data_IF_480623292045
#
_entry.id   IF_480623292045
#
_cell.length_a   1.000
_cell.length_b   1.000
_cell.length_c   1.000
_cell.angle_alpha   90.00
_cell.angle_beta   90.00
_cell.angle_gamma   90.00
#
_symmetry.space_group_name_H-M   'P 1'
#
loop_
_entity.id
_entity.type
_entity.pdbx_description
1 polymer ?
#
# COMPACT_ATOMS: atom_id res chain seq x y z
N UNK A 1 7.45 -5.82 -1.91
CA UNK A 1 6.06 -5.60 -1.47
C UNK A 1 4.91 -6.37 -2.20
N UNK A 2 4.93 -6.48 -3.39
CA UNK A 2 4.12 -7.34 -4.40
C UNK A 2 3.93 -8.44 -4.13
N UNK A 3 4.95 -9.39 -4.13
CA UNK A 3 5.10 -10.77 -4.25
C UNK A 3 4.39 -11.28 -2.79
N UNK A 4 4.78 -10.44 -1.42
CA UNK A 4 4.70 -11.02 -0.06
C UNK A 4 3.15 -10.73 -0.06
N UNK A 5 2.65 -9.51 -0.68
CA UNK A 5 0.72 -9.17 -0.68
C UNK A 5 0.27 -10.29 -1.02
N UNK A 6 0.32 -10.97 -2.32
CA UNK A 6 -0.04 -11.99 -3.15
C UNK A 6 0.09 -13.44 -2.66
N UNK A 7 1.35 -13.58 -1.88
CA UNK A 7 1.33 -14.82 -1.42
C UNK A 7 0.66 -14.88 0.06
N UNK A 8 0.43 -13.58 0.86
CA UNK A 8 -0.48 -13.32 1.83
C UNK A 8 -1.88 -13.83 1.58
N UNK A 9 -2.13 -13.44 0.32
CA UNK A 9 -4.01 -13.24 -0.09
C UNK A 9 -4.17 -14.96 -0.20
N UNK A 10 -3.50 -15.61 -0.88
CA UNK A 10 -3.34 -17.39 -0.68
C UNK A 10 -4.37 -17.78 0.61
N UNK A 11 -3.79 -16.84 1.76
CA UNK A 11 -3.60 -18.22 3.06
C UNK A 11 -4.41 -17.32 4.32
N UNK A 12 -5.01 -15.97 3.77
CA UNK A 12 -5.88 -14.92 4.32
C UNK A 12 -6.76 -14.19 3.62
N UNK A 13 -7.85 -13.63 4.23
CA UNK A 13 -8.88 -13.19 3.67
C UNK A 13 -8.40 -11.11 3.51
N UNK A 14 -9.10 -11.15 2.75
CA UNK A 14 -8.95 -9.16 1.95
C UNK A 14 -9.25 -8.67 3.05
N UNK A 15 -10.20 -8.93 3.90
CA UNK A 15 -10.69 -7.61 5.35
C UNK A 15 -9.17 -7.92 6.45
N UNK A 16 -9.19 -8.77 6.39
CA UNK A 16 -7.74 -9.29 7.60
C UNK A 16 -6.42 -8.67 6.91
N UNK A 17 -6.22 -9.14 5.77
CA UNK A 17 -5.39 -8.09 5.07
C UNK A 17 -5.11 -6.65 4.80
N UNK A 18 -6.42 -6.06 4.99
CA UNK A 18 -6.81 -5.02 5.12
C UNK A 18 -6.34 -4.19 6.52
N UNK A 19 -7.22 -5.08 7.41
CA UNK A 19 -6.93 -4.78 8.98
C UNK A 19 -5.08 -4.49 9.08
N UNK A 20 -4.52 -5.73 8.76
CA UNK A 20 -3.23 -5.95 9.05
C UNK A 20 -2.26 -4.64 8.19
N UNK A 21 -2.35 -4.53 7.38
CA UNK A 21 -1.92 -3.54 6.66
C UNK A 21 -1.55 -2.12 7.45
N UNK A 22 -2.97 -2.01 8.16
CA UNK A 22 -2.72 -0.40 9.22
C UNK A 22 -1.40 -0.90 10.13
N UNK A 23 -0.75 -2.27 10.39
CA UNK A 23 0.36 -1.63 11.59
C UNK A 23 1.46 -1.38 10.13
N UNK A 24 1.61 -1.45 9.08
CA UNK A 24 2.54 -0.73 7.97
C UNK A 24 2.11 0.97 8.15
N UNK A 25 1.23 1.74 8.58
CA UNK A 25 1.36 2.79 8.73
C UNK A 25 2.35 3.20 10.14
N UNK A 26 2.12 2.54 11.40
CA UNK A 26 2.83 2.57 12.73
C UNK A 26 4.56 2.02 12.33
N UNK A 27 4.90 1.41 11.42
CA UNK A 27 5.96 0.79 10.99
C UNK A 27 6.69 2.19 10.60
N UNK A 28 5.83 2.55 9.42
CA UNK A 28 6.30 3.62 8.82
C UNK A 28 5.99 5.36 9.70
N UNK A 29 5.63 5.35 10.73
CA UNK A 29 5.63 7.06 11.55
C UNK A 29 7.06 6.62 12.20
N UNK A 30 7.46 5.50 12.75
CA UNK A 30 8.64 5.02 13.77
C UNK A 30 9.70 5.19 12.96
N UNK A 31 9.46 5.02 11.34
CA UNK A 31 10.90 5.01 10.78
C UNK A 31 11.02 6.27 10.28
N UNK A 32 9.65 7.05 10.04
CA UNK A 32 9.77 8.59 9.63
C UNK A 32 10.38 9.22 10.61
N UNK A 33 10.23 9.01 12.06
CA UNK A 33 10.79 9.81 13.10
C UNK A 33 12.85 9.01 13.25
N UNK A 34 13.00 8.24 13.01
CA UNK A 34 14.44 7.64 13.10
C UNK A 34 15.28 8.31 11.87
N UNK A 35 14.58 8.17 10.52
CA UNK A 35 15.19 8.39 9.58
C UNK A 35 15.74 10.11 9.12
N UNK A 36 14.36 10.62 9.20
CA UNK A 36 13.96 11.81 9.03
C UNK A 36 13.77 12.62 10.65
N UNK A 37 14.24 12.46 11.77
CA UNK A 37 14.08 13.21 12.61
C UNK A 37 12.65 14.03 12.79
N UNK A 38 11.87 13.38 12.27
CA UNK A 38 10.39 14.11 12.55
C UNK A 38 9.69 13.95 13.41
N UNK A 39 9.34 15.09 14.67
CA UNK A 39 8.55 14.64 15.64
C UNK A 39 6.76 15.07 15.85
N UNK A 40 6.64 13.70 16.07
CA UNK A 40 4.92 13.56 15.69
C UNK A 40 3.87 13.61 17.52
N UNK A 41 3.00 14.23 16.75
CA UNK A 41 2.13 14.97 18.12
C UNK A 41 1.50 13.90 18.58
N UNK A 42 1.36 14.00 19.76
CA UNK A 42 0.47 13.18 20.69
C UNK A 42 -0.41 12.14 19.68
N UNK A 43 -1.23 13.08 19.24
CA UNK A 43 -2.70 12.69 18.65
C UNK A 43 -2.28 11.75 17.49
N UNK A 44 -1.21 11.65 16.95
CA UNK A 44 -0.62 10.83 15.85
C UNK A 44 -0.67 9.77 16.10
N UNK A 45 -0.01 9.97 17.55
CA UNK A 45 0.40 8.57 17.93
C UNK A 45 -0.96 7.73 18.69
N UNK A 46 -1.91 8.42 19.05
CA UNK A 46 -2.87 7.35 19.48
C UNK A 46 -3.49 7.22 18.28
N UNK A 47 -3.89 8.24 17.24
CA UNK A 47 -4.67 7.98 15.98
C UNK A 47 -4.27 6.09 15.64
N UNK A 48 -2.32 6.18 15.63
CA UNK A 48 -1.97 4.65 15.57
C UNK A 48 -1.94 3.60 15.92
N UNK A 49 -2.11 3.88 17.39
CA UNK A 49 -2.49 2.56 18.38
C UNK A 49 -3.68 2.51 18.17
N UNK A 50 -4.73 3.27 17.78
CA UNK A 50 -6.24 3.05 17.77
C UNK A 50 -6.18 2.00 16.01
N UNK A 51 -5.51 2.18 15.18
CA UNK A 51 -5.97 1.30 14.37
C UNK A 51 -5.02 0.27 14.26
N UNK A 52 -3.79 -0.29 15.33
CA UNK A 52 -3.61 -1.48 15.92
C UNK A 52 -4.64 -1.83 16.72
N UNK A 53 -5.16 -1.31 17.89
CA UNK A 53 -5.93 -1.92 18.41
C UNK A 53 -7.48 -2.69 17.83
N UNK A 54 -7.71 -1.97 16.37
CA UNK A 54 -8.33 -2.55 15.59
C UNK A 54 -7.72 -3.66 14.93
N UNK A 55 -6.92 -3.70 14.49
CA UNK A 55 -6.33 -4.74 13.89
C UNK A 55 -5.94 -5.93 14.91
N UNK A 56 -5.89 -5.69 16.03
CA UNK A 56 -5.95 -7.07 17.06
C UNK A 56 -7.03 -7.52 17.26
N UNK A 57 -8.19 -6.69 17.44
CA UNK A 57 -9.10 -7.20 17.89
C UNK A 57 -10.24 -8.00 16.75
N UNK A 58 -10.06 -7.12 15.31
CA UNK A 58 -10.32 -8.16 13.94
C UNK A 58 -9.68 -9.46 14.27
N UNK A 59 -8.23 -9.39 14.08
CA UNK A 59 -7.48 -10.45 14.07
C UNK A 59 -7.75 -11.57 14.79
N UNK A 60 -8.26 -11.31 16.32
CA UNK A 60 -9.13 -12.71 17.49
C UNK A 60 -10.10 -12.81 16.50
N UNK A 61 -11.00 -12.45 15.91
CA UNK A 61 -11.75 -12.84 15.34
C UNK A 61 -12.10 -13.47 14.29
N UNK A 62 -10.56 -13.78 13.70
CA UNK A 62 -10.61 -14.48 12.04
C UNK A 62 -10.58 -15.68 12.69
N UNK A 63 -11.82 -16.53 12.03
CA UNK A 63 -11.85 -17.91 12.18
C UNK A 63 -11.03 -18.88 11.11
N UNK A 64 -10.52 -18.20 10.36
CA UNK A 64 -9.62 -19.01 8.97
C UNK A 64 -8.15 -18.40 9.52
N UNK A 65 -7.98 -18.48 10.49
CA UNK A 65 -5.97 -17.93 11.42
C UNK A 65 -5.42 -18.85 10.80
N UNK A 66 -3.95 -18.36 10.18
CA UNK A 66 -2.86 -19.14 8.99
C UNK A 66 -1.89 -18.38 9.33
N UNK A 67 -1.01 -18.92 10.39
CA UNK A 67 -0.08 -18.47 10.58
C UNK A 67 1.39 -18.32 9.37
N UNK A 68 0.93 -18.95 8.55
CA UNK A 68 2.08 -18.42 7.15
C UNK A 68 1.42 -17.14 6.80
N UNK A 69 0.11 -17.20 6.97
CA UNK A 69 -0.77 -15.71 5.83
C UNK A 69 -0.29 -14.73 6.86
N UNK A 70 -0.04 -15.05 7.74
CA UNK A 70 0.40 -13.43 8.95
C UNK A 70 1.82 -13.54 8.55
N UNK A 71 2.41 -14.81 8.82
CA UNK A 71 3.72 -14.42 8.42
C UNK A 71 4.32 -13.21 7.35
N UNK A 72 3.70 -13.90 6.14
CA UNK A 72 3.47 -13.07 4.91
C UNK A 72 3.21 -11.70 5.03
N UNK A 73 1.88 -11.72 5.75
CA UNK A 73 1.12 -10.19 6.03
C UNK A 73 2.41 -9.75 6.45
N UNK A 74 3.03 -9.64 7.82
CA UNK A 74 3.80 -8.48 8.50
C UNK A 74 5.26 -8.36 7.83
N UNK A 75 5.98 -9.33 7.07
CA UNK A 75 6.70 -9.22 6.29
C UNK A 75 6.58 -8.43 4.62
N UNK A 76 5.14 -8.15 4.59
CA UNK A 76 4.60 -7.42 3.33
C UNK A 76 4.99 -5.48 4.49
N UNK A 77 3.95 -5.87 5.31
CA UNK A 77 4.35 -4.81 5.85
C UNK A 77 5.19 -3.92 6.47
N UNK A 78 6.05 -4.56 6.92
CA UNK A 78 7.77 -4.15 6.68
C UNK A 78 8.58 -3.71 5.43
N UNK A 79 8.02 -4.80 4.55
CA UNK A 79 8.73 -4.04 3.05
C UNK A 79 8.09 -2.87 2.57
N UNK A 80 6.57 -2.83 2.78
CA UNK A 80 5.76 -1.66 2.35
C UNK A 80 6.33 -0.82 3.01
N UNK A 81 6.82 -0.46 4.35
CA UNK A 81 7.37 0.69 5.05
C UNK A 81 8.78 1.12 4.75
N UNK A 82 9.33 0.15 4.37
CA UNK A 82 10.59 0.12 3.81
C UNK A 82 10.71 0.89 2.58
N UNK A 83 9.98 0.75 2.02
CA UNK A 83 9.54 0.98 0.04
C UNK A 83 9.66 2.70 0.08
N UNK A 84 8.59 2.92 1.02
CA UNK A 84 7.83 4.21 1.13
C UNK A 84 9.16 4.99 1.72
N UNK A 85 9.52 4.43 2.92
CA UNK A 85 10.44 5.15 3.70
C UNK A 85 12.66 5.40 2.38
N UNK A 86 12.21 4.60 1.98
CA UNK A 86 13.55 4.11 1.35
C UNK A 86 13.06 5.27 0.16
N UNK A 87 12.12 5.15 -0.42
CA UNK A 87 11.86 6.06 -1.78
C UNK A 87 11.53 7.46 -1.11
N UNK A 88 11.38 7.95 -0.08
CA UNK A 88 11.33 9.67 0.30
C UNK A 88 12.76 9.70 0.70
N UNK A 89 13.67 8.95 1.32
CA UNK A 89 14.96 9.10 1.17
C UNK A 89 15.87 9.47 0.26
N UNK A 90 15.79 9.03 -0.89
CA UNK A 90 16.15 8.78 -2.69
C UNK A 90 15.67 10.06 -3.34
N UNK A 91 14.49 10.11 -3.22
CA UNK A 91 13.64 11.67 -3.60
C UNK A 91 14.39 12.87 -3.10
N UNK A 92 15.10 12.46 -1.70
CA UNK A 92 15.39 13.61 -1.12
C UNK A 92 17.26 13.73 -1.49
N UNK A 93 17.83 12.61 -1.27
CA UNK A 93 18.97 12.61 -1.82
C UNK A 93 19.52 13.54 -3.41
N UNK A 94 18.40 12.47 -4.03
CA UNK A 94 18.56 12.73 -5.70
C UNK A 94 18.59 14.11 -6.13
N UNK A 95 16.86 15.04 -5.09
CA UNK A 95 16.78 16.19 -5.07
C UNK A 95 18.32 17.46 -4.71
N UNK A 96 19.55 16.78 -3.28
CA UNK A 96 20.65 17.47 -3.58
C UNK A 96 21.99 17.34 -4.36
N UNK A 97 21.59 16.19 -5.15
CA UNK A 97 22.54 15.50 -5.91
C UNK A 97 22.07 16.26 -7.96
N UNK A 98 21.52 16.68 -7.67
CA UNK A 98 20.60 17.41 -9.17
C UNK A 98 20.90 18.85 -9.20
N UNK A 99 21.86 19.18 -10.40
CA UNK A 99 22.41 20.65 -10.34
C UNK A 99 21.02 21.55 -10.80
N UNK A 100 20.25 21.54 -11.28
CA UNK A 100 18.78 21.64 -11.57
C UNK A 100 17.73 22.18 -10.43
N UNK A 101 18.08 21.76 -9.16
CA UNK A 101 17.75 21.65 -7.49
C UNK A 101 16.35 21.03 -7.36
N UNK A 102 15.89 20.77 -8.50
CA UNK A 102 14.81 19.75 -8.26
C UNK A 102 15.03 18.37 -8.98
N UNK A 103 14.98 17.26 -8.87
CA UNK A 103 14.21 16.11 -9.65
C UNK A 103 12.66 16.27 -10.26
N UNK A 104 12.51 15.89 -11.92
CA UNK A 104 11.24 16.53 -11.94
C UNK A 104 10.53 14.93 -11.84
N UNK A 105 9.27 15.41 -11.51
CA UNK A 105 8.26 14.24 -11.69
C UNK A 105 8.46 13.11 -12.17
N UNK A 106 8.14 13.41 -13.81
CA UNK A 106 8.32 12.49 -14.35
C UNK A 106 9.51 11.59 -14.21
N UNK A 107 11.04 12.49 -13.91
CA UNK A 107 12.25 11.49 -13.71
C UNK A 107 11.81 10.16 -13.00
N UNK A 108 11.28 10.44 -11.43
CA UNK A 108 11.16 9.79 -10.50
C UNK A 108 10.44 8.78 -10.75
N UNK A 109 9.32 8.84 -11.57
CA UNK A 109 8.52 8.27 -12.11
C UNK A 109 9.02 7.05 -13.21
N UNK A 110 9.83 7.50 -14.16
CA UNK A 110 10.30 6.93 -14.74
C UNK A 110 11.17 5.82 -14.39
N UNK A 111 12.21 6.61 -13.17
CA UNK A 111 13.02 5.61 -12.56
C UNK A 111 12.39 4.54 -11.53
N UNK A 112 11.50 4.81 -11.35
CA UNK A 112 11.00 3.58 -10.32
C UNK A 112 10.47 2.91 -11.06
N UNK A 113 9.70 2.64 -12.47
CA UNK A 113 9.06 2.14 -13.11
C UNK A 113 10.17 0.88 -14.20
N UNK A 114 10.86 1.96 -14.16
CA UNK A 114 12.30 1.03 -15.05
C UNK A 114 12.92 0.71 -14.17
N UNK A 115 13.74 0.68 -13.39
CA UNK A 115 14.14 -0.14 -12.63
C UNK A 115 13.72 -1.41 -11.55
N UNK A 116 12.35 -1.34 -11.41
CA UNK A 116 11.18 -2.24 -11.44
C UNK A 116 10.75 -3.55 -12.42
N UNK A 117 11.12 -2.56 -13.71
CA UNK A 117 11.05 -3.71 -14.99
C UNK A 117 11.89 -5.26 -14.92
N UNK A 118 13.66 -4.84 -14.31
CA UNK A 118 14.39 -6.31 -14.15
C UNK A 118 13.90 -7.06 -13.13
N UNK A 119 13.42 -6.15 -12.16
CA UNK A 119 13.29 -7.19 -10.86
C UNK A 119 11.72 -7.90 -11.18
N UNK A 120 10.98 -7.33 -11.68
CA UNK A 120 9.81 -8.25 -11.78
C UNK A 120 9.80 -8.98 -13.38
N UNK A 121 10.87 -8.80 -14.69
CA UNK A 121 10.96 -10.28 -14.90
C UNK A 121 11.59 -11.01 -14.44
N UNK A 122 12.94 -10.95 -13.31
CA UNK A 122 13.70 -12.13 -13.07
C UNK A 122 12.58 -12.54 -11.63
N UNK A 123 11.76 -12.23 -11.10
CA UNK A 123 10.87 -13.19 -10.14
C UNK A 123 9.50 -13.69 -11.24
N UNK A 124 9.76 -13.23 -12.25
CA UNK A 124 8.37 -14.12 -13.37
C UNK A 124 9.41 -15.45 -14.26
N UNK A 125 10.64 -14.68 -14.36
CA UNK A 125 11.14 -16.28 -14.26
C UNK A 125 11.22 -17.28 -13.32
N UNK A 126 11.53 -16.84 -12.21
CA UNK A 126 12.20 -17.60 -10.88
C UNK A 126 10.82 -18.63 -10.06
N UNK A 127 9.06 -18.05 -10.71
CA UNK A 127 8.25 -18.49 -10.36
C UNK A 127 7.35 -19.37 -11.42
N UNK A 128 8.28 -19.66 -12.79
CA UNK A 128 8.08 -20.15 -14.10
C UNK A 128 6.70 -19.32 -14.66
N UNK A 129 6.54 -18.35 -14.59
CA UNK A 129 5.12 -18.14 -15.26
C UNK A 129 5.00 -17.40 -16.61
N UNK A 130 5.90 -17.13 -17.06
CA UNK A 130 6.67 -17.44 -18.58
C UNK A 130 6.07 -18.55 -19.69
N UNK A 131 6.30 -19.55 -18.94
CA UNK A 131 5.88 -20.76 -19.28
C UNK A 131 4.40 -21.39 -19.23
N UNK A 132 3.63 -20.54 -17.83
CA UNK A 132 2.37 -20.14 -17.99
C UNK A 132 1.42 -19.26 -18.69
N UNK A 133 2.21 -18.16 -19.10
CA UNK A 133 1.61 -17.11 -19.74
C UNK A 133 1.17 -17.68 -21.63
N UNK A 134 2.33 -18.29 -22.10
CA UNK A 134 2.65 -19.03 -23.35
C UNK A 134 1.48 -20.21 -23.92
N UNK A 135 1.38 -20.73 -22.69
CA UNK A 135 0.38 -21.66 -22.60
C UNK A 135 -1.00 -21.27 -22.53
N UNK A 136 -1.35 -20.29 -21.88
CA UNK A 136 -2.46 -19.83 -21.33
C UNK A 136 -3.29 -18.87 -23.12
N UNK A 137 -4.47 -19.39 -23.15
CA UNK A 137 -5.45 -19.21 -24.06
C UNK A 137 -5.46 -17.64 -24.22
N UNK A 138 -5.59 -17.31 -23.11
CA UNK A 138 -5.70 -15.86 -22.64
C UNK A 138 -5.28 -14.83 -23.87
N UNK A 139 -3.83 -15.06 -24.25
CA UNK A 139 -3.01 -14.08 -24.57
C UNK A 139 -3.31 -13.84 -25.77
N UNK A 140 -4.27 -14.69 -26.58
CA UNK A 140 -4.44 -15.28 -28.08
C UNK A 140 -6.20 -13.63 -28.30
N UNK A 141 -6.23 -12.96 -27.01
CA UNK A 141 -7.67 -12.49 -27.59
C UNK A 141 -7.56 -10.78 -27.21
N UNK A 142 -7.55 -10.18 -28.42
CA UNK A 142 -7.12 -9.12 -28.78
C UNK A 142 -7.87 -8.22 -27.62
N UNK A 143 -9.01 -8.32 -26.65
CA UNK A 143 -9.45 -7.48 -25.73
C UNK A 143 -8.29 -7.88 -23.99
N UNK A 144 -7.95 -9.23 -24.01
CA UNK A 144 -6.98 -9.04 -23.13
C UNK A 144 -5.76 -8.09 -23.21
N UNK A 145 -5.20 -7.87 -24.50
CA UNK A 145 -4.36 -6.96 -24.86
C UNK A 145 -4.77 -5.01 -25.04
N UNK A 146 -6.26 -4.92 -24.97
CA UNK A 146 -6.38 -3.80 -24.95
C UNK A 146 -7.00 -3.21 -23.36
N UNK A 147 -7.06 -4.20 -22.53
CA UNK A 147 -7.65 -4.10 -21.15
C UNK A 147 -6.53 -3.97 -20.56
N UNK A 148 -5.08 -4.85 -21.11
CA UNK A 148 -3.76 -5.03 -20.17
C UNK A 148 -3.16 -3.28 -20.31
N UNK A 149 -3.13 -3.24 -21.66
CA UNK A 149 -2.96 -1.48 -21.98
C UNK A 149 -3.78 -0.73 -21.64
N UNK A 150 -4.90 -0.44 -21.22
CA UNK A 150 -5.97 0.44 -20.26
C UNK A 150 -5.17 0.56 -19.13
N UNK A 151 -5.27 -0.92 -18.70
CA UNK A 151 -4.69 -0.90 -17.01
C UNK A 151 -3.55 -0.53 -16.64
N UNK A 152 -2.59 -0.65 -17.55
CA UNK A 152 -1.14 0.12 -17.50
C UNK A 152 -0.98 1.90 -17.72
N UNK A 153 -2.26 2.70 -18.69
CA UNK A 153 -2.00 3.80 -18.30
C UNK A 153 -2.78 3.92 -17.07
N UNK A 154 -3.52 3.72 -16.61
CA UNK A 154 -4.19 4.05 -14.97
C UNK A 154 -3.01 3.65 -14.02
N UNK A 155 -2.51 2.48 -14.38
CA UNK A 155 -0.94 2.34 -13.75
C UNK A 155 -0.10 3.20 -13.24
N UNK A 156 0.25 4.18 -14.44
CA UNK A 156 1.10 5.13 -15.02
C UNK A 156 0.63 6.21 -14.19
N UNK A 157 -0.78 6.51 -14.30
CA UNK A 157 -1.84 7.97 -13.46
C UNK A 157 -0.71 7.57 -12.02
N UNK A 158 -1.68 6.27 -11.28
CA UNK A 158 -1.22 6.25 -9.84
C UNK A 158 0.15 6.02 -9.66
N UNK A 159 0.96 6.17 -10.55
CA UNK A 159 2.28 5.65 -9.96
C UNK A 159 2.55 7.57 -9.94
N UNK A 160 2.44 8.34 -11.05
CA UNK A 160 2.53 9.62 -10.99
C UNK A 160 2.22 10.27 -9.34
N UNK A 161 0.49 10.23 -9.56
CA UNK A 161 0.03 10.75 -8.58
C UNK A 161 0.01 10.72 -7.16
N UNK A 162 0.52 9.19 -6.94
CA UNK A 162 1.52 8.53 -5.50
C UNK A 162 2.71 9.30 -5.70
N UNK A 163 3.86 9.27 -6.51
CA UNK A 163 5.08 9.79 -5.83
C UNK A 163 4.92 11.16 -5.90
N UNK A 164 3.89 12.23 -6.39
CA UNK A 164 4.22 13.58 -6.57
C UNK A 164 3.67 14.24 -4.95
N UNK A 165 2.26 13.03 -4.72
CA UNK A 165 1.89 13.24 -3.47
C UNK A 165 2.87 13.00 -2.16
N UNK A 166 3.66 11.39 -2.51
CA UNK A 166 4.66 11.23 -1.60
C UNK A 166 6.13 12.60 -1.41
N UNK A 167 6.30 13.26 -2.62
CA UNK A 167 7.22 14.29 -2.69
C UNK A 167 6.37 15.46 -1.59
N UNK A 168 5.48 15.90 -1.88
CA UNK A 168 4.88 17.06 -1.08
C UNK A 168 4.61 16.95 0.01
N UNK A 169 4.36 15.81 0.40
CA UNK A 169 3.74 15.04 1.93
C UNK A 169 4.94 14.67 2.67
N UNK A 170 5.12 13.73 2.57
CA UNK A 170 6.17 12.39 3.35
C UNK A 170 5.15 11.20 3.72
N UNK A 171 6.59 10.67 4.44
CA UNK A 171 6.15 8.78 4.21
C UNK A 171 4.72 8.17 4.86
N UNK A 172 4.68 9.49 6.28
CA UNK A 172 3.60 8.67 7.16
C UNK A 172 2.05 9.03 6.77
N UNK A 173 2.51 10.41 6.11
CA UNK A 173 0.82 10.57 5.38
C UNK A 173 0.51 9.93 4.46
N UNK A 174 1.65 9.66 3.40
CA UNK A 174 1.07 8.53 2.32
C UNK A 174 0.56 8.09 2.46
N UNK A 175 1.23 6.54 3.93
CA UNK A 175 0.89 5.50 4.03
C UNK A 175 -0.29 5.42 4.67
N UNK A 176 -0.81 6.93 5.24
CA UNK A 176 -1.95 6.55 6.21
C UNK A 176 -3.12 7.34 4.94
N UNK A 177 -3.31 8.19 4.60
CA UNK A 177 -4.13 8.74 3.29
C UNK A 177 -4.63 6.73 2.10
N UNK A 178 -3.02 6.00 1.91
CA UNK A 178 -3.60 4.96 1.39
C UNK A 178 -4.06 4.23 2.08
N UNK A 179 -4.09 4.24 3.52
CA UNK A 179 -5.20 3.34 4.25
C UNK A 179 -6.94 3.82 3.93
N UNK A 180 -6.57 5.16 4.67
CA UNK A 180 -7.88 5.83 4.21
C UNK A 180 -8.55 5.38 3.41
N UNK A 181 -7.96 5.41 1.62
CA UNK A 181 -8.15 5.25 0.26
C UNK A 181 -9.50 3.94 0.53
N UNK A 182 -8.99 3.29 1.39
CA UNK A 182 -9.85 1.47 1.35
C UNK A 182 -11.36 2.13 1.84
N UNK A 183 -11.90 2.94 2.50
CA UNK A 183 -12.62 2.81 3.26
C UNK A 183 -13.50 3.36 2.34
N UNK A 184 -13.67 4.47 1.38
CA UNK A 184 -14.36 4.45 0.11
C UNK A 184 -14.54 3.72 -0.63
N UNK A 185 -13.72 2.75 -1.02
CA UNK A 185 -13.45 1.69 -1.97
C UNK A 185 -14.21 0.43 -1.41
N UNK A 186 -14.00 0.24 -0.24
CA UNK A 186 -15.10 -1.03 0.56
C UNK A 186 -16.53 -0.74 0.50
N UNK A 187 -16.89 1.21 0.83
CA UNK A 187 -18.30 1.42 1.13
C UNK A 187 -19.12 1.01 -1.04
N UNK A 188 -17.74 1.61 -1.75
CA UNK A 188 -18.39 2.02 -3.32
C UNK A 188 -18.70 0.54 -3.42
N UNK A 189 -18.02 -0.29 -3.00
CA UNK A 189 -17.80 -1.99 -3.12
C UNK A 189 -18.85 -2.11 -2.29
N UNK A 190 -19.30 -2.28 -1.21
CA UNK A 190 -21.26 -2.68 -0.62
C UNK A 190 -22.47 -1.93 -1.76
N UNK A 191 -22.10 -1.13 -1.82
CA UNK A 191 -23.70 -0.10 -2.47
C UNK A 191 -23.14 -0.84 -4.20
N UNK A 192 -22.38 -0.78 -4.83
CA UNK A 192 -22.17 -1.19 -6.58
C UNK A 192 -22.73 -2.89 -6.72
N UNK A 193 -21.72 -3.35 -5.52
CA UNK A 193 -21.89 -5.16 -5.94
C UNK A 193 -22.45 -5.75 -4.82
N UNK A 194 -23.61 -4.64 -3.69
CA UNK A 194 -24.09 -5.45 -3.21
C UNK A 194 -23.45 -6.97 -2.13
N UNK A 195 -22.12 -6.28 -1.75
CA UNK A 195 -21.32 -7.37 -1.00
C UNK A 195 -22.02 -7.75 0.05
N UNK A 196 -21.89 -9.41 0.67
CA UNK A 196 -22.40 -9.14 1.68
C UNK A 196 -21.87 -8.31 3.21
N UNK A 197 -22.36 -7.62 4.17
CA UNK A 197 -22.02 -7.09 5.28
C UNK A 197 -22.30 -7.78 6.07
N UNK A 198 -21.10 -7.95 7.09
CA UNK A 198 -21.00 -8.64 8.35
C UNK A 198 -21.00 -7.42 9.38
N UNK A 199 -21.79 -7.37 10.26
CA UNK A 199 -21.41 -6.33 11.55
C UNK A 199 -19.52 -6.20 11.48
N UNK A 200 -18.88 -6.81 12.13
CA UNK A 200 -17.78 -6.60 11.90
C UNK A 200 -16.76 -5.72 10.93
N UNK A 201 -17.52 -6.56 9.43
CA UNK A 201 -16.81 -5.30 8.66
C UNK A 201 -17.09 -3.81 8.90
N UNK A 202 -18.55 -3.83 8.89
CA UNK A 202 -19.07 -1.90 9.17
C UNK A 202 -18.39 -1.59 10.28
N UNK A 203 -18.17 -2.06 11.73
CA UNK A 203 -17.14 -1.68 12.63
C UNK A 203 -15.85 -1.17 11.86
N UNK A 204 -14.84 -2.22 11.45
CA UNK A 204 -13.96 -1.91 11.04
C UNK A 204 -13.75 -0.65 9.82
N UNK A 205 -14.95 -0.49 8.72
CA UNK A 205 -14.87 0.78 8.29
C UNK A 205 -15.39 2.11 8.86
N UNK A 206 -16.01 1.87 9.54
CA UNK A 206 -16.50 3.33 10.83
C UNK A 206 -15.23 3.09 11.84
N UNK A 207 -14.29 2.48 12.21
CA UNK A 207 -13.04 2.89 13.05
C UNK A 207 -11.97 3.47 12.39
N UNK A 208 -11.66 2.65 11.00
CA UNK A 208 -10.87 3.15 10.03
C UNK A 208 -11.14 4.42 9.41
N UNK A 209 -12.32 5.28 9.00
CA UNK A 209 -13.15 6.49 8.92
C UNK A 209 -12.28 7.45 10.16
N UNK A 210 -12.79 7.02 10.72
CA UNK A 210 -12.63 7.53 12.36
C UNK A 210 -11.30 8.06 12.89
N UNK A 211 -10.34 6.96 12.36
CA UNK A 211 -8.58 7.34 12.85
C UNK A 211 -8.02 8.52 11.77
N UNK A 212 -8.73 7.46 10.73
CA UNK A 212 -8.55 8.98 9.26
C UNK A 212 -8.72 10.35 9.78
N UNK A 213 -10.29 10.93 10.38
CA UNK A 213 -10.29 12.05 10.38
C UNK A 213 -9.53 12.55 11.87
N UNK A 214 -9.26 11.54 12.82
CA UNK A 214 -8.32 12.21 14.00
C UNK A 214 -7.00 12.33 13.52
N UNK A 215 -6.11 11.78 12.34
CA UNK A 215 -5.19 12.19 11.87
C UNK A 215 -4.69 13.30 11.24
N UNK A 216 -5.74 13.56 10.23
CA UNK A 216 -5.67 14.70 9.39
C UNK A 216 -6.26 15.90 10.24
N UNK A 217 -7.00 15.86 11.28
CA UNK A 217 -7.13 16.81 12.15
C UNK A 217 -5.47 16.95 13.23
N UNK A 218 -4.64 15.97 13.68
CA UNK A 218 -3.90 16.22 14.52
C UNK A 218 -2.63 16.77 13.63
N UNK A 219 -2.81 16.41 12.11
CA UNK A 219 -1.61 16.91 11.29
C UNK A 219 -1.79 18.68 11.02
N UNK A 220 -3.06 18.91 10.93
CA UNK A 220 -3.26 20.17 11.01
C UNK A 220 -3.09 21.15 11.94
N UNK A 221 -2.91 20.80 12.67
CA UNK A 221 -2.89 21.12 14.51
C UNK A 221 -1.48 21.31 14.77
#
# INVERSE_FOLDING_TARGET
MLLSSIMSLKYMNIGMLTIMKNLANLITAVGDMYLFRKQHNLQVWISLLLMIVSAICGGLTDLAFSGIGYAWQITNCLLTAGYTLTLRKTMDVARKATQSGNLSEYSMVLLNNSLSLPLGLGLAFLFNEVDYLLSSSVVRSSMFWFVSTLTGFVGLAISFTSMWFLKETGPTTYSLVGSLNKVPISVAGILLFKVPTSIPNLFSIFFGLAAGIMFARAKML
#
